data_IF_996046821764
#
_entry.id   IF_996046821764
#
_cell.length_a   1.000
_cell.length_b   1.000
_cell.length_c   1.000
_cell.angle_alpha   90.00
_cell.angle_beta   90.00
_cell.angle_gamma   90.00
#
_symmetry.space_group_name_H-M   'P 1'
#
loop_
_entity.id
_entity.type
_entity.pdbx_description
1 polymer ?
#
# COMPACT_ATOMS: atom_id res chain seq x y z
N UNK A 1 -11.41 -8.11 -3.26
CA UNK A 1 -11.35 -7.41 -1.69
C UNK A 1 -10.54 -8.56 -0.78
N UNK A 2 -10.05 -9.30 -1.24
CA UNK A 2 -9.32 -10.33 -0.19
C UNK A 2 -7.95 -9.95 0.04
N UNK A 3 -7.27 -8.78 -1.31
CA UNK A 3 -5.88 -7.65 -0.82
C UNK A 3 -5.96 -6.91 0.23
N UNK A 4 -7.42 -6.92 0.87
CA UNK A 4 -7.62 -5.57 1.81
C UNK A 4 -7.50 -6.53 3.16
N UNK A 5 -7.47 -7.63 3.07
CA UNK A 5 -8.19 -8.19 4.41
C UNK A 5 -7.12 -8.64 5.78
N UNK A 6 -5.70 -8.49 4.98
CA UNK A 6 -4.67 -8.84 6.07
C UNK A 6 -3.99 -7.35 6.29
N UNK A 7 -4.04 -6.14 5.53
CA UNK A 7 -4.00 -4.77 6.13
C UNK A 7 -5.24 -4.31 7.19
N UNK A 8 -6.28 -4.89 6.55
CA UNK A 8 -7.92 -4.67 8.07
C UNK A 8 -7.14 -5.06 9.08
N UNK A 9 -6.35 -6.40 9.01
CA UNK A 9 -6.92 -7.29 9.95
C UNK A 9 -5.32 -6.79 10.97
N UNK A 10 -4.61 -6.35 10.29
CA UNK A 10 -3.40 -5.44 11.23
C UNK A 10 -4.18 -4.25 11.47
N UNK A 11 -4.43 -3.33 11.05
CA UNK A 11 -5.00 -2.32 11.50
C UNK A 11 -5.92 -2.34 12.36
N UNK A 12 -6.69 -3.38 12.79
CA UNK A 12 -7.17 -3.74 13.54
C UNK A 12 -6.97 -4.32 15.13
N UNK A 13 -5.50 -4.65 15.23
CA UNK A 13 -5.38 -4.50 16.35
C UNK A 13 -4.89 -3.58 17.32
N UNK A 14 -5.10 -3.45 18.53
CA UNK A 14 -5.18 -2.70 20.06
C UNK A 14 -3.69 -1.85 19.32
N UNK A 15 -2.70 -2.63 19.10
CA UNK A 15 -1.16 -1.79 19.16
C UNK A 15 -0.97 -1.01 17.67
N UNK A 16 -0.40 -0.40 18.09
CA UNK A 16 -0.21 0.76 16.45
C UNK A 16 0.90 -0.18 15.65
N UNK A 17 0.61 -0.57 14.42
CA UNK A 17 1.66 -1.41 13.57
C UNK A 17 2.92 -0.56 13.29
N UNK A 18 3.71 -1.55 13.11
CA UNK A 18 5.11 -1.16 12.39
C UNK A 18 5.17 -0.87 11.52
N UNK A 19 5.95 0.38 10.86
CA UNK A 19 6.00 1.13 9.22
C UNK A 19 6.38 0.35 8.68
N UNK A 20 7.49 -0.96 9.17
CA UNK A 20 8.18 -2.07 8.40
C UNK A 20 6.67 -2.61 7.76
N UNK A 21 6.39 -2.97 8.90
CA UNK A 21 4.81 -4.12 8.43
C UNK A 21 3.32 -3.38 7.35
N UNK A 22 3.41 -1.94 7.44
CA UNK A 22 2.18 -1.50 6.54
C UNK A 22 2.79 -0.93 5.57
N UNK A 23 4.44 -0.58 5.23
CA UNK A 23 4.00 -0.37 3.79
C UNK A 23 4.81 -1.47 2.66
N UNK A 24 5.02 -2.58 3.02
CA UNK A 24 4.96 -3.45 2.07
C UNK A 24 3.29 -4.16 1.64
N UNK A 25 2.66 -4.12 2.49
CA UNK A 25 1.09 -4.02 2.50
C UNK A 25 0.48 -2.91 1.71
N UNK A 26 0.76 -1.58 1.78
CA UNK A 26 0.57 -0.27 1.43
C UNK A 26 1.03 -0.62 -0.39
N UNK A 27 2.33 -1.24 -0.54
CA UNK A 27 3.12 -1.83 -1.89
C UNK A 27 1.81 -2.48 -2.88
N UNK A 28 1.54 -3.72 -2.13
CA UNK A 28 0.63 -4.74 -2.87
C UNK A 28 -0.71 -4.10 -2.76
N UNK A 29 -1.23 -3.44 -1.93
CA UNK A 29 -3.03 -2.75 -2.37
C UNK A 29 -2.79 -1.67 -3.81
N UNK A 30 -1.41 -1.23 -3.83
CA UNK A 30 -1.06 0.08 -4.45
C UNK A 30 -1.42 -0.97 -6.23
N UNK A 31 -0.22 -1.74 -6.15
CA UNK A 31 -0.21 -2.69 -7.46
C UNK A 31 -1.37 -3.13 -7.60
N UNK A 32 -2.17 -3.85 -7.18
CA UNK A 32 -3.59 -4.28 -7.54
C UNK A 32 -4.82 -3.07 -7.67
N UNK A 33 -4.74 -1.89 -7.11
CA UNK A 33 -5.25 -0.76 -7.46
C UNK A 33 -4.88 -0.36 -9.02
N UNK A 34 -3.63 -0.34 -9.35
CA UNK A 34 -3.15 -0.42 -10.63
C UNK A 34 -3.45 -1.34 -11.83
N UNK A 35 -3.33 -2.17 -11.40
CA UNK A 35 -4.07 -3.53 -12.28
C UNK A 35 -5.29 -3.44 -12.42
N UNK A 36 -6.01 -3.25 -11.44
CA UNK A 36 -7.87 -2.79 -11.22
C UNK A 36 -8.12 -1.68 -12.59
N UNK A 37 -7.47 -0.65 -11.88
CA UNK A 37 -7.76 0.85 -13.09
C UNK A 37 -7.20 0.71 -14.34
N UNK A 38 -6.60 -0.10 -15.14
CA UNK A 38 -6.47 -0.49 -16.48
C UNK A 38 -6.56 -1.97 -16.70
N UNK A 39 -7.80 -2.47 -16.10
CA UNK A 39 -8.71 -3.92 -16.98
C UNK A 39 -9.91 -3.08 -17.26
N UNK A 40 -9.95 -3.11 -18.69
CA UNK A 40 -10.80 -2.71 -19.81
C UNK A 40 -12.24 -3.37 -19.39
N UNK A 41 -11.78 -4.77 -18.42
CA UNK A 41 -13.56 -5.57 -18.69
C UNK A 41 -14.07 -5.06 -17.47
N UNK A 42 -13.52 -4.51 -15.88
CA UNK A 42 -14.52 -4.28 -15.43
C UNK A 42 -15.12 -3.14 -15.02
N UNK A 43 -16.52 -3.10 -14.76
CA UNK A 43 -17.34 -1.62 -14.79
C UNK A 43 -16.05 -0.85 -14.03
N UNK A 44 -16.90 0.72 -14.88
CA UNK A 44 -15.92 1.74 -14.89
C UNK A 44 -15.99 2.48 -13.48
N UNK A 45 -16.99 2.28 -12.58
CA UNK A 45 -17.17 2.61 -11.45
C UNK A 45 -16.12 1.52 -10.06
N UNK A 46 -15.29 0.62 -10.69
CA UNK A 46 -14.46 -0.21 -10.35
C UNK A 46 -12.74 0.41 -10.34
N UNK A 47 -12.98 1.00 -11.85
CA UNK A 47 -12.05 1.73 -12.19
C UNK A 47 -11.62 2.95 -11.53
N UNK A 48 -12.74 3.80 -11.60
CA UNK A 48 -12.36 5.14 -11.41
C UNK A 48 -11.94 5.05 -9.41
N UNK A 49 -12.96 4.40 -8.51
CA UNK A 49 -12.32 3.73 -7.25
C UNK A 49 -10.84 3.37 -6.92
N UNK A 50 -10.57 2.15 -8.04
CA UNK A 50 -9.10 1.97 -7.92
C UNK A 50 -8.16 2.83 -8.00
N UNK A 51 -8.47 3.95 -9.17
CA UNK A 51 -7.58 5.51 -9.81
C UNK A 51 -7.95 6.27 -8.13
N UNK A 52 -8.84 6.49 -7.73
CA UNK A 52 -8.90 7.35 -6.61
C UNK A 52 -8.30 6.68 -5.32
N UNK A 53 -8.14 4.97 -5.16
CA UNK A 53 -7.43 4.55 -4.15
C UNK A 53 -5.79 5.24 -4.68
N UNK A 54 -5.36 4.55 -6.08
CA UNK A 54 -4.00 5.20 -6.19
C UNK A 54 -3.46 6.67 -5.78
N UNK A 55 -4.52 7.69 -5.91
CA UNK A 55 -3.95 9.12 -5.72
C UNK A 55 -3.97 9.14 -3.81
N UNK A 56 -4.70 8.29 -3.42
CA UNK A 56 -4.85 7.79 -1.78
C UNK A 56 -3.44 7.22 -1.04
N UNK A 57 -2.75 6.16 -1.83
CA UNK A 57 -1.69 5.62 -1.75
C UNK A 57 -0.51 6.96 -1.68
N UNK A 58 -0.35 7.43 -3.02
CA UNK A 58 0.64 8.20 -3.91
C UNK A 58 0.86 9.32 -2.52
N UNK A 59 -0.54 10.30 -1.88
CA UNK A 59 0.05 10.85 -0.94
C UNK A 59 0.54 10.34 0.45
N UNK A 60 0.21 9.07 0.70
CA UNK A 60 0.72 8.40 1.82
C UNK A 60 2.32 8.42 2.15
N UNK A 61 2.32 7.58 0.44
CA UNK A 61 3.65 7.34 0.41
C UNK A 61 4.70 8.62 0.06
N UNK A 62 4.38 10.12 0.07
CA UNK A 62 4.64 11.36 -0.33
C UNK A 62 5.42 11.67 0.81
N UNK A 63 3.98 11.92 2.12
CA UNK A 63 4.21 11.91 3.55
C UNK A 63 5.29 10.71 4.00
N UNK A 64 5.23 9.85 3.53
CA UNK A 64 6.50 8.96 4.23
C UNK A 64 7.54 9.00 3.67
N UNK A 65 7.87 9.34 2.26
CA UNK A 65 9.20 9.86 2.22
C UNK A 65 9.82 11.10 2.63
N UNK A 66 8.58 12.05 2.72
CA UNK A 66 9.53 12.81 3.87
C UNK A 66 9.90 12.92 5.20
N UNK A 67 9.58 11.84 5.58
CA UNK A 67 10.18 11.41 6.51
C UNK A 67 11.19 10.46 6.02
N UNK A 68 12.33 10.97 6.70
CA UNK A 68 13.95 10.28 6.85
C UNK A 68 14.13 8.44 7.41
N UNK A 69 13.09 8.61 8.57
CA UNK A 69 13.68 7.30 9.00
C UNK A 69 12.51 6.10 8.52
N UNK A 70 11.65 6.70 7.87
CA UNK A 70 10.88 5.87 7.27
C UNK A 70 11.46 4.61 5.97
N UNK A 71 11.77 6.49 5.07
CA UNK A 71 12.46 5.98 4.08
C UNK A 71 14.09 4.84 4.32
N UNK A 72 14.94 5.28 5.19
CA UNK A 72 15.84 4.19 5.53
C UNK A 72 15.44 3.08 6.08
N UNK A 73 14.16 3.13 6.99
CA UNK A 73 13.65 1.62 7.39
C UNK A 73 13.08 1.11 6.32
N UNK A 74 12.52 1.25 5.37
CA UNK A 74 11.90 0.72 4.30
C UNK A 74 13.31 0.51 3.14
N UNK A 75 14.14 1.20 3.16
CA UNK A 75 15.05 0.68 2.13
C UNK A 75 16.00 -0.83 2.49
N UNK A 76 16.09 -0.74 4.03
CA UNK A 76 17.16 -1.24 4.98
C UNK A 76 16.17 -2.88 4.83
N UNK A 77 14.83 -2.66 4.87
CA UNK A 77 13.98 -4.04 4.63
C UNK A 77 14.21 -4.47 3.82
N UNK A 78 13.59 -3.90 2.67
CA UNK A 78 14.10 -4.44 0.77
C UNK A 78 15.54 -4.86 0.99
N UNK A 79 16.49 -4.31 1.60
CA UNK A 79 17.73 -4.62 1.33
C UNK A 79 18.03 -6.10 2.07
N UNK A 80 17.17 -5.83 3.12
CA UNK A 80 17.21 -7.37 4.43
C UNK A 80 15.99 -8.79 3.64
N UNK A 81 15.22 -8.65 2.80
CA UNK A 81 14.65 -9.04 2.27
C UNK A 81 15.03 -10.15 0.90
N UNK A 82 15.90 -9.06 0.44
CA UNK A 82 16.78 -9.27 -1.00
C UNK A 82 17.57 -10.96 -0.35
N UNK A 83 17.98 -11.17 0.98
CA UNK A 83 18.74 -12.53 1.03
C UNK A 83 17.55 -13.36 1.44
#
# INVERSE_FOLDING_TARGET
IQILEEPTQLFSKVEVPLISNVIPMLLDICQALECTSKNENLPNILCIAARAGILVCDKYFTLTRECEVYFITVSMLFTFLKL
#
